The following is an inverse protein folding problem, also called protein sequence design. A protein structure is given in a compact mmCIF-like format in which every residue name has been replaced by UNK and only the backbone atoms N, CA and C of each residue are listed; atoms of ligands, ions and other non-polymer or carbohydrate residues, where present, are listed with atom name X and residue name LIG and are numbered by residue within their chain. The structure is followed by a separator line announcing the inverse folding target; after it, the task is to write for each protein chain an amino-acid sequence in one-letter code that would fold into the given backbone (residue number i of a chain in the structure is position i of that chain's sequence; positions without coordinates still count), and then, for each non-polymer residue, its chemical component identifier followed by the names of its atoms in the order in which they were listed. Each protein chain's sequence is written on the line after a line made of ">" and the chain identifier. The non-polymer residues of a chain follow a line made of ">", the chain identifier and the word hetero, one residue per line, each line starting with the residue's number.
data_IF_183467716910
#
_entry.id   IF_183467716910
#
_cell.length_a   1.000
_cell.length_b   1.000
_cell.length_c   1.000
_cell.angle_alpha   90.00
_cell.angle_beta   90.00
_cell.angle_gamma   90.00
#
_symmetry.space_group_name_H-M   'P 1'
#
loop_
_entity.id
_entity.type
_entity.pdbx_description
1 polymer ?
#
# COMPACT_ATOMS: atom_id res chain seq x y z
N UNK A 1 -43.54 -37.27 -21.71
CA UNK A 1 -41.82 -36.96 -20.94
C UNK A 1 -41.53 -38.03 -20.24
N UNK A 2 -39.81 -38.68 -20.65
CA UNK A 2 -39.66 -39.36 -19.99
C UNK A 2 -38.92 -38.92 -18.23
N UNK A 3 -39.22 -39.43 -17.27
CA UNK A 3 -38.80 -39.13 -16.16
C UNK A 3 -37.17 -38.74 -15.90
N UNK A 4 -36.77 -39.48 -16.32
CA UNK A 4 -35.07 -39.34 -16.74
C UNK A 4 -34.56 -38.18 -17.77
N UNK A 5 -35.23 -37.53 -18.69
CA UNK A 5 -35.74 -36.19 -19.25
C UNK A 5 -35.85 -35.30 -18.50
N UNK A 6 -36.65 -35.03 -17.54
CA UNK A 6 -36.88 -34.38 -16.58
C UNK A 6 -36.04 -34.04 -15.62
N UNK A 7 -35.04 -34.95 -14.88
CA UNK A 7 -34.24 -35.02 -13.50
C UNK A 7 -33.42 -34.46 -14.55
N UNK A 8 -32.79 -34.35 -15.64
CA UNK A 8 -31.66 -34.18 -16.29
C UNK A 8 -31.51 -32.93 -16.68
N UNK A 9 -33.13 -32.20 -16.91
CA UNK A 9 -33.41 -30.66 -17.46
C UNK A 9 -32.61 -30.16 -16.04
N UNK A 10 -34.08 -30.51 -14.85
CA UNK A 10 -33.59 -29.95 -13.68
C UNK A 10 -32.00 -29.85 -13.29
N UNK A 11 -31.38 -30.54 -13.04
CA UNK A 11 -29.87 -30.74 -13.27
C UNK A 11 -29.14 -30.05 -13.65
N UNK A 12 -29.14 -29.58 -14.76
CA UNK A 12 -28.90 -28.78 -15.40
C UNK A 12 -28.76 -27.31 -15.75
N UNK A 13 -30.27 -27.16 -15.16
CA UNK A 13 -30.73 -25.07 -14.39
C UNK A 13 -30.28 -25.18 -13.30
N UNK A 14 -30.46 -26.05 -12.08
CA UNK A 14 -29.76 -25.45 -11.04
C UNK A 14 -28.11 -25.88 -11.19
N UNK A 15 -27.16 -26.18 -11.98
CA UNK A 15 -26.09 -26.07 -12.09
C UNK A 15 -25.93 -24.90 -12.91
N UNK A 16 -26.46 -24.56 -14.30
CA UNK A 16 -26.57 -23.18 -14.91
C UNK A 16 -26.86 -22.12 -13.53
N UNK A 17 -27.61 -21.76 -12.77
CA UNK A 17 -28.47 -20.81 -11.62
C UNK A 17 -27.21 -20.63 -10.89
N UNK A 18 -26.50 -21.80 -9.97
CA UNK A 18 -25.41 -21.71 -9.14
C UNK A 18 -24.29 -21.49 -10.10
N UNK A 19 -23.73 -21.54 -11.14
CA UNK A 19 -22.75 -20.92 -11.83
C UNK A 19 -22.78 -19.47 -12.08
N UNK A 20 -23.83 -19.18 -12.60
CA UNK A 20 -24.10 -17.50 -12.96
C UNK A 20 -24.48 -16.45 -11.51
N UNK A 21 -24.59 -17.40 -10.49
CA UNK A 21 -24.84 -16.33 -9.08
C UNK A 21 -23.46 -16.07 -8.51
N UNK A 22 -22.44 -17.51 -8.43
CA UNK A 22 -21.51 -17.79 -8.31
C UNK A 22 -20.53 -16.77 -8.88
N UNK A 23 -21.19 -16.49 -10.48
CA UNK A 23 -19.87 -15.74 -11.48
C UNK A 23 -20.34 -14.21 -11.05
N UNK A 24 -21.90 -14.22 -10.72
CA UNK A 24 -21.93 -12.83 -10.75
C UNK A 24 -21.40 -12.19 -8.99
N UNK A 25 -21.62 -12.83 -8.32
CA UNK A 25 -21.29 -12.68 -6.63
C UNK A 25 -19.82 -12.67 -6.19
N UNK A 26 -18.58 -13.50 -7.61
CA UNK A 26 -17.49 -13.16 -7.91
C UNK A 26 -16.94 -12.16 -8.01
N UNK A 27 -17.15 -11.43 -9.48
CA UNK A 27 -17.30 -10.23 -10.07
C UNK A 27 -17.74 -9.09 -8.79
N UNK A 28 -18.79 -9.24 -7.97
CA UNK A 28 -19.10 -7.98 -6.93
C UNK A 28 -18.41 -7.67 -5.87
N UNK A 29 -17.43 -9.07 -5.70
CA UNK A 29 -16.18 -9.33 -4.86
C UNK A 29 -14.87 -8.71 -4.79
N UNK A 30 -14.92 -8.92 -6.15
CA UNK A 30 -13.21 -8.84 -7.16
C UNK A 30 -13.37 -7.01 -7.30
N UNK A 31 -14.63 -6.47 -7.71
CA UNK A 31 -14.50 -5.24 -7.58
C UNK A 31 -14.82 -4.65 -6.18
N UNK A 32 -15.47 -4.79 -5.03
CA UNK A 32 -15.06 -4.42 -4.09
C UNK A 32 -14.19 -4.62 -3.59
N UNK A 33 -13.31 -5.77 -3.35
CA UNK A 33 -11.85 -5.41 -2.95
C UNK A 33 -11.24 -4.57 -3.56
N UNK A 34 -11.12 -4.35 -4.85
CA UNK A 34 -10.14 -3.75 -5.65
C UNK A 34 -10.62 -1.88 -5.32
N UNK A 35 -11.36 -1.63 -4.87
CA UNK A 35 -12.18 -0.58 -4.40
C UNK A 35 -11.56 0.03 -3.23
N UNK A 36 -11.80 -0.81 -2.17
CA UNK A 36 -10.98 -1.38 -1.04
C UNK A 36 -9.68 -1.10 -0.84
N UNK A 37 -8.79 -1.90 -2.03
CA UNK A 37 -7.26 -1.46 -2.16
C UNK A 37 -6.73 -0.44 -2.87
N UNK A 38 -7.87 0.53 -3.78
CA UNK A 38 -7.41 1.96 -3.72
C UNK A 38 -8.00 2.69 -2.83
N UNK A 39 -8.64 2.54 -1.75
CA UNK A 39 -8.94 3.45 -1.03
C UNK A 39 -7.62 3.62 -0.03
N UNK A 40 -7.00 2.21 0.68
CA UNK A 40 -6.47 1.57 1.32
C UNK A 40 -4.92 2.65 0.95
N UNK A 41 -4.98 2.00 -0.50
CA UNK A 41 -3.43 2.86 -1.19
C UNK A 41 -3.46 4.49 -0.92
N UNK A 42 -5.00 4.95 -1.43
CA UNK A 42 -4.77 6.13 -1.89
C UNK A 42 -4.75 6.81 0.15
N UNK A 43 -5.38 6.44 1.21
CA UNK A 43 -4.67 6.75 2.35
C UNK A 43 -3.54 6.62 2.94
N UNK A 44 -2.40 5.63 2.53
CA UNK A 44 -1.07 5.01 2.96
C UNK A 44 -0.56 6.02 1.93
N UNK A 45 -1.19 6.74 0.83
CA UNK A 45 -0.05 7.56 0.33
C UNK A 45 0.00 8.95 0.98
N UNK A 46 -1.19 9.53 1.63
CA UNK A 46 -1.18 10.67 2.60
C UNK A 46 -0.66 9.99 3.78
N UNK A 47 -0.33 9.13 4.29
CA UNK A 47 0.48 8.80 5.41
C UNK A 47 1.64 8.88 5.30
N UNK A 48 2.19 8.67 4.40
CA UNK A 48 3.77 8.38 3.50
C UNK A 48 3.97 9.75 3.59
N UNK A 49 3.07 10.61 3.13
CA UNK A 49 3.25 12.20 2.91
C UNK A 49 3.37 12.54 4.07
N UNK A 50 2.93 12.42 5.12
CA UNK A 50 2.17 13.40 6.55
C UNK A 50 4.04 13.24 7.53
N UNK A 51 4.26 11.81 7.18
CA UNK A 51 5.33 10.98 7.54
C UNK A 51 7.10 12.08 6.82
N UNK A 52 6.81 11.87 5.72
CA UNK A 52 7.67 12.24 4.94
C UNK A 52 7.99 14.33 5.17
N UNK A 53 7.36 14.65 5.55
CA UNK A 53 6.73 16.05 5.92
C UNK A 53 6.99 16.60 6.77
N UNK A 54 6.90 15.90 8.23
CA UNK A 54 7.38 15.57 9.46
C UNK A 54 9.10 15.30 9.87
N UNK A 55 9.48 14.31 8.94
CA UNK A 55 10.92 13.90 8.65
C UNK A 55 11.73 15.42 8.29
N UNK A 56 11.23 15.69 7.40
CA UNK A 56 12.39 16.86 6.54
C UNK A 56 12.11 18.14 7.38
N UNK A 57 11.11 17.89 7.89
CA UNK A 57 10.43 19.78 8.48
C UNK A 57 11.31 19.27 9.89
N UNK A 58 11.44 18.30 10.52
CA UNK A 58 12.18 18.37 12.10
C UNK A 58 13.90 18.52 11.59
N UNK A 59 14.61 17.63 10.06
CA UNK A 59 15.89 17.76 9.78
C UNK A 59 16.35 19.55 9.07
N UNK A 60 15.58 20.03 8.92
CA UNK A 60 15.34 21.20 8.33
C UNK A 60 15.25 22.82 9.37
N UNK A 61 14.05 22.51 10.50
CA UNK A 61 13.89 23.59 11.23
C UNK A 61 14.62 23.39 12.40
N UNK A 62 15.74 24.32 12.18
CA UNK A 62 16.71 24.72 13.59
C UNK A 62 15.61 25.98 13.91
N UNK A 63 14.80 25.46 15.05
CA UNK A 63 14.08 25.92 15.98
C UNK A 63 12.69 26.48 16.09
N UNK A 64 11.65 26.14 15.47
CA UNK A 64 10.15 26.66 15.14
C UNK A 64 9.41 25.94 15.34
N UNK A 65 8.54 26.07 16.71
CA UNK A 65 7.51 24.40 16.98
C UNK A 65 6.46 24.62 16.86
N UNK A 66 5.89 25.35 15.67
CA UNK A 66 4.79 25.81 14.61
C UNK A 66 4.06 24.75 14.02
N UNK A 67 5.31 23.95 13.29
CA UNK A 67 4.84 23.03 12.60
C UNK A 67 4.52 21.75 12.86
N UNK A 68 5.40 21.27 14.27
CA UNK A 68 5.10 20.03 15.00
C UNK A 68 3.89 19.79 15.34
N UNK A 69 3.02 20.59 15.55
CA UNK A 69 1.56 20.97 16.30
C UNK A 69 0.88 20.32 15.23
N UNK A 70 0.64 20.51 14.12
CA UNK A 70 0.11 20.70 12.26
C UNK A 70 0.39 19.07 12.29
N UNK A 71 1.48 18.41 12.11
CA UNK A 71 1.73 17.60 11.97
C UNK A 71 1.38 15.95 12.72
N UNK A 72 1.46 16.14 13.91
CA UNK A 72 0.42 15.56 15.35
C UNK A 72 -1.17 15.85 14.66
N UNK A 73 -1.63 16.72 14.76
CA UNK A 73 -2.62 16.89 13.91
C UNK A 73 -3.09 15.95 12.66
N UNK A 74 -2.37 16.05 11.75
CA UNK A 74 -2.42 15.40 10.35
C UNK A 74 -2.37 13.91 10.95
N UNK A 75 -1.25 13.25 11.43
CA UNK A 75 -0.91 12.30 11.60
C UNK A 75 -1.89 11.31 12.56
N UNK A 76 -3.00 12.20 13.83
CA UNK A 76 -3.59 11.67 14.52
C UNK A 76 -4.82 11.41 13.55
N UNK A 77 -5.37 12.36 12.68
CA UNK A 77 -6.26 12.34 11.46
C UNK A 77 -6.14 11.21 11.06
N UNK A 78 -5.05 10.68 10.11
CA UNK A 78 -4.83 9.55 9.36
C UNK A 78 -4.79 8.05 10.43
N UNK A 79 -4.45 7.98 11.61
CA UNK A 79 -4.69 6.65 12.55
C UNK A 79 -5.99 7.05 12.67
N UNK A 80 -7.06 7.77 12.83
CA UNK A 80 -8.59 7.38 12.81
C UNK A 80 -9.45 7.29 11.69
N UNK A 81 -8.56 7.67 10.33
CA UNK A 81 -9.32 7.61 9.14
C UNK A 81 -8.49 5.91 8.85
N UNK A 82 -8.06 5.54 9.49
CA UNK A 82 -6.89 4.25 9.07
C UNK A 82 -7.76 3.12 9.32
N UNK A 83 -8.36 3.29 10.89
CA UNK A 83 -8.95 2.44 11.27
C UNK A 83 -10.55 1.74 10.67
N UNK A 84 -10.76 2.89 9.67
CA UNK A 84 -11.69 2.55 9.12
C UNK A 84 -11.66 1.27 7.85
N UNK A 85 -10.43 0.86 7.58
CA UNK A 85 -10.01 0.05 6.78
C UNK A 85 -8.95 -1.14 6.84
N UNK A 86 -8.58 -0.30 8.74
CA UNK A 86 -7.89 -1.60 9.78
C UNK A 86 -8.29 -1.74 10.91
N UNK A 87 -9.29 -2.57 11.12
CA UNK A 87 -10.06 -2.61 12.32
C UNK A 87 -9.32 -3.06 13.24
N UNK A 88 -9.82 -2.81 14.34
CA UNK A 88 -8.97 -3.22 16.10
C UNK A 88 -9.26 -4.92 15.99
N UNK A 89 -8.06 -5.41 16.19
CA UNK A 89 -8.27 -6.60 17.03
C UNK A 89 -9.09 -6.65 18.42
N UNK A 90 -9.45 -7.87 18.49
CA UNK A 90 -10.53 -8.34 19.86
C UNK A 90 -11.06 -7.51 20.62
N UNK A 91 -12.18 -6.52 19.92
CA UNK A 91 -12.95 -5.63 20.13
C UNK A 91 -14.02 -6.19 20.79
N UNK A 92 -14.41 -7.18 20.99
CA UNK A 92 -15.76 -8.36 21.89
C UNK A 92 -14.84 -8.53 23.41
N UNK A 93 -13.63 -8.12 23.80
CA UNK A 93 -12.67 -8.55 24.56
C UNK A 93 -12.15 -7.62 25.39
N UNK A 94 -11.79 -6.36 24.88
CA UNK A 94 -10.88 -5.30 25.77
C UNK A 94 -11.43 -3.49 24.80
N UNK A 95 -11.71 -3.14 25.92
CA UNK A 95 -12.33 -1.45 26.54
C UNK A 95 -13.48 -1.89 25.77
N UNK A 96 -14.51 -2.68 26.54
CA UNK A 96 -15.86 -2.51 26.15
C UNK A 96 -16.96 -1.19 25.98
N UNK A 97 -16.32 0.08 27.10
CA UNK A 97 -16.59 1.19 27.52
C UNK A 97 -16.27 1.85 26.36
N UNK A 98 -15.76 1.87 25.49
CA UNK A 98 -15.44 2.54 24.29
C UNK A 98 -16.26 2.81 23.55
N UNK A 99 -16.10 3.51 22.52
CA UNK A 99 -17.01 3.67 20.90
C UNK A 99 -16.59 2.64 19.99
N UNK A 100 -16.98 1.82 19.19
CA UNK A 100 -17.26 0.45 18.45
C UNK A 100 -15.62 0.82 18.02
N UNK A 101 -15.07 1.46 16.86
CA UNK A 101 -14.10 1.69 16.46
C UNK A 101 -12.97 1.64 17.05
N UNK A 102 -12.87 1.72 18.80
CA UNK A 102 -12.13 2.09 19.42
C UNK A 102 -11.66 0.93 20.83
N UNK A 103 -12.83 0.33 20.74
CA UNK A 103 -12.96 -1.27 21.13
C UNK A 103 -11.11 -2.09 20.68
N UNK A 104 -10.92 -2.93 21.71
CA UNK A 104 -9.67 -4.20 21.16
C UNK A 104 -8.25 -3.44 20.94
N UNK A 105 -7.68 -3.65 20.78
CA UNK A 105 -6.01 -3.69 20.14
C UNK A 105 -6.26 -2.73 19.06
N UNK A 106 -5.70 -1.69 18.55
CA UNK A 106 -5.50 -0.82 17.53
C UNK A 106 -4.81 -2.07 16.60
N UNK A 107 -4.76 -1.59 15.12
CA UNK A 107 -4.33 -2.47 14.00
C UNK A 107 -2.70 -1.96 14.29
N UNK A 108 -1.57 -2.90 14.10
CA UNK A 108 -0.50 -3.26 14.44
C UNK A 108 0.25 -2.08 13.43
N UNK A 109 0.08 -1.90 12.13
CA UNK A 109 0.52 -1.15 10.79
C UNK A 109 0.03 0.24 11.00
N UNK A 110 -0.78 0.80 12.11
CA UNK A 110 -1.19 2.07 12.77
C UNK A 110 0.08 2.43 13.81
N UNK A 111 0.71 1.66 14.18
CA UNK A 111 1.41 1.90 15.58
C UNK A 111 2.60 2.59 15.40
N UNK A 112 3.24 2.57 14.05
CA UNK A 112 4.10 3.49 14.01
C UNK A 112 3.98 5.15 13.49
N UNK A 113 2.69 5.33 13.01
CA UNK A 113 1.80 6.63 13.05
C UNK A 113 1.79 7.17 14.22
N UNK A 114 1.42 6.20 15.14
CA UNK A 114 1.47 6.48 16.74
C UNK A 114 2.81 6.74 17.60
N UNK A 115 3.79 6.24 17.31
CA UNK A 115 5.15 6.28 17.52
C UNK A 115 5.65 7.62 16.68
N UNK A 116 5.82 7.78 15.64
CA UNK A 116 5.87 9.56 14.95
C UNK A 116 5.02 10.41 15.95
N UNK A 117 4.09 10.73 16.59
CA UNK A 117 3.42 11.47 17.45
C UNK A 117 3.70 11.68 18.71
N UNK A 118 4.44 10.73 19.03
CA UNK A 118 5.51 10.43 20.68
C UNK A 118 6.34 10.97 20.43
N UNK A 119 7.64 10.57 19.13
CA UNK A 119 8.89 10.91 18.87
C UNK A 119 8.64 12.28 18.37
N UNK A 120 7.94 13.15 17.68
CA UNK A 120 7.92 14.63 17.77
C UNK A 120 7.30 15.65 18.85
N UNK A 121 6.10 14.18 20.17
CA UNK A 121 6.19 15.22 21.08
C UNK A 121 7.38 14.98 22.53
N UNK A 122 8.51 14.41 22.01
CA UNK A 122 9.51 14.08 22.22
C UNK A 122 9.69 12.91 23.57
N UNK A 123 9.39 12.06 23.13
CA UNK A 123 9.43 10.56 23.84
C UNK A 123 10.59 9.82 22.84
N UNK A 124 11.49 10.75 21.95
CA UNK A 124 12.52 10.04 21.76
C UNK A 124 14.04 10.72 22.37
N UNK A 125 14.86 9.69 23.08
CA UNK A 125 16.33 10.34 23.34
C UNK A 125 16.59 11.03 23.11
N UNK A 126 17.07 11.87 23.32
CA UNK A 126 17.60 13.34 22.87
C UNK A 126 19.14 13.03 22.47
N UNK A 127 19.56 12.02 22.43
CA UNK A 127 20.71 11.41 21.69
C UNK A 127 20.51 11.02 20.29
N UNK A 128 18.92 10.35 19.96
CA UNK A 128 18.99 10.33 18.72
C UNK A 128 18.53 11.70 17.63
N UNK A 129 18.41 11.45 16.58
CA UNK A 129 18.22 12.80 15.53
C UNK A 129 16.56 12.16 15.15
N UNK A 130 15.62 13.02 15.85
CA UNK A 130 14.07 12.51 15.46
C UNK A 130 14.03 13.20 14.10
N UNK A 131 14.46 13.09 13.05
CA UNK A 131 14.14 13.06 11.76
C UNK A 131 14.25 11.64 11.34
N UNK A 132 15.45 11.25 11.73
CA UNK A 132 16.20 9.77 11.71
C UNK A 132 15.05 9.07 11.83
N UNK A 133 14.53 9.26 13.43
CA UNK A 133 13.45 8.33 14.04
C UNK A 133 12.09 8.33 12.96
N UNK A 134 11.42 9.33 12.40
CA UNK A 134 10.76 9.34 11.97
C UNK A 134 10.68 8.79 10.56
N UNK A 135 11.76 8.80 9.60
CA UNK A 135 12.46 8.46 8.88
C UNK A 135 12.16 6.82 9.13
N UNK A 136 12.86 5.91 9.82
CA UNK A 136 12.91 4.42 9.83
C UNK A 136 10.68 4.22 10.50
N UNK A 137 10.07 4.91 10.71
CA UNK A 137 9.04 4.43 11.63
C UNK A 137 8.02 4.36 9.78
N UNK A 138 8.47 5.95 9.21
CA UNK A 138 8.16 5.94 7.71
C UNK A 138 7.84 4.54 6.33
N UNK A 139 9.48 3.62 7.09
CA UNK A 139 9.57 2.61 6.20
C UNK A 139 8.72 1.45 7.06
N UNK A 140 8.74 1.76 8.02
CA UNK A 140 7.76 0.03 9.38
C UNK A 140 7.01 0.15 8.70
N UNK A 141 5.97 1.41 8.75
CA UNK A 141 4.96 1.84 8.11
C UNK A 141 4.51 1.27 6.80
N UNK A 142 5.48 1.22 5.53
CA UNK A 142 5.35 1.48 4.22
C UNK A 142 5.62 -0.44 4.34
N UNK A 143 6.43 -0.87 5.03
CA UNK A 143 6.59 -2.15 4.98
C UNK A 143 5.83 -3.34 5.46
N UNK A 144 4.59 -2.69 6.72
CA UNK A 144 3.32 -3.49 7.09
C UNK A 144 2.51 -3.28 5.97
N UNK A 145 1.92 -1.93 5.39
CA UNK A 145 1.13 -1.76 4.30
C UNK A 145 1.51 -3.03 3.18
N UNK A 146 2.48 -2.79 2.68
CA UNK A 146 3.30 -3.75 1.50
C UNK A 146 2.77 -4.94 1.97
N UNK A 147 3.09 -5.41 3.26
CA UNK A 147 2.13 -6.91 3.56
C UNK A 147 0.69 -7.08 2.97
N UNK A 148 0.19 -5.83 3.94
CA UNK A 148 -1.32 -5.74 3.78
C UNK A 148 -1.97 -5.98 1.71
N UNK A 149 -1.43 -4.89 1.10
CA UNK A 149 -1.73 -5.06 -0.51
C UNK A 149 -0.63 -5.98 -0.42
N UNK A 150 -0.14 -6.55 -0.79
CA UNK A 150 0.17 -7.75 -1.86
C UNK A 150 0.64 -7.13 -3.13
N UNK A 151 1.48 -6.23 -3.31
CA UNK A 151 1.54 -5.72 -4.81
C UNK A 151 2.67 -6.49 -5.70
N UNK A 152 3.60 -7.05 -5.14
CA UNK A 152 4.18 -8.46 -5.48
C UNK A 152 2.90 -9.75 -6.22
N UNK A 153 2.34 -9.91 -5.64
CA UNK A 153 1.22 -11.19 -5.72
C UNK A 153 0.39 -10.37 -6.95
N UNK A 154 -0.24 -9.19 -6.97
CA UNK A 154 -0.88 -8.25 -8.20
C UNK A 154 -0.23 -8.08 -9.14
N UNK A 155 1.03 -8.06 -9.00
CA UNK A 155 1.78 -7.39 -10.12
C UNK A 155 2.24 -8.85 -11.13
N UNK A 156 2.49 -10.10 -10.32
CA UNK A 156 2.56 -11.12 -11.11
C UNK A 156 1.28 -11.64 -11.71
N UNK A 157 -0.10 -11.46 -11.01
CA UNK A 157 -1.02 -11.82 -11.51
C UNK A 157 -1.62 -10.69 -12.72
N UNK A 158 -1.27 -9.81 -13.09
CA UNK A 158 -1.70 -8.53 -13.90
C UNK A 158 -0.17 -9.06 -15.00
N UNK A 159 0.89 -8.93 -15.22
CA UNK A 159 1.57 -9.74 -15.80
C UNK A 159 1.35 -11.24 -16.61
N UNK A 160 0.41 -12.74 -15.41
CA UNK A 160 0.37 -13.28 -16.31
C UNK A 160 -1.19 -12.99 -17.34
N UNK A 161 -1.76 -11.93 -17.06
CA UNK A 161 -2.99 -11.76 -17.95
C UNK A 161 -2.33 -11.31 -19.09
N UNK A 162 -1.31 -10.25 -19.21
CA UNK A 162 -0.97 -9.79 -20.26
C UNK A 162 -0.50 -10.64 -21.49
N UNK A 163 0.42 -11.79 -20.59
CA UNK A 163 0.89 -12.87 -21.40
C UNK A 163 -0.13 -13.92 -22.31
N UNK A 164 -1.01 -14.03 -21.54
CA UNK A 164 -2.29 -14.92 -22.42
C UNK A 164 -3.16 -13.93 -23.56
N UNK A 165 -3.20 -12.70 -22.96
CA UNK A 165 -3.74 -11.52 -24.46
C UNK A 165 -3.30 -11.70 -25.14
N UNK A 166 -1.52 -11.69 -25.43
CA UNK A 166 -0.49 -11.15 -26.06
C UNK A 166 0.29 -12.49 -26.28
N UNK A 167 -0.05 -13.50 -26.91
CA UNK A 167 1.01 -14.82 -27.42
C UNK A 167 2.04 -14.36 -28.11
N UNK A 168 2.28 -13.40 -28.53
CA UNK A 168 2.99 -12.56 -29.64
C UNK A 168 4.44 -12.06 -28.60
N UNK A 169 3.77 -11.47 -27.33
CA UNK A 169 4.67 -10.64 -26.24
C UNK A 169 5.31 -12.13 -25.16
N UNK A 170 5.02 -13.18 -25.72
CA UNK A 170 4.91 -14.32 -24.01
C UNK A 170 6.50 -14.40 -23.59
N UNK A 171 7.41 -14.04 -24.67
CA UNK A 171 8.93 -13.80 -24.69
C UNK A 171 9.36 -12.51 -23.88
N UNK A 172 9.06 -11.54 -23.81
CA UNK A 172 9.14 -10.08 -22.97
C UNK A 172 9.58 -10.37 -21.88
N UNK A 173 10.75 -10.43 -21.15
CA UNK A 173 11.76 -10.85 -20.25
C UNK A 173 11.84 -9.84 -18.97
N UNK A 174 11.14 -8.63 -19.28
CA UNK A 174 10.25 -7.55 -18.38
C UNK A 174 8.57 -7.55 -19.01
N UNK A 175 7.67 -7.91 -18.60
CA UNK A 175 6.11 -7.27 -19.22
C UNK A 175 6.22 -5.63 -18.68
N UNK A 176 7.10 -4.76 -19.51
CA UNK A 176 7.26 -3.40 -19.37
C UNK A 176 7.58 -2.79 -17.76
N UNK A 177 8.67 -4.11 -17.03
CA UNK A 177 9.41 -3.10 -15.84
C UNK A 177 8.12 -3.98 -14.92
N UNK A 178 7.07 -4.46 -14.90
CA UNK A 178 6.00 -4.97 -13.63
C UNK A 178 6.97 -5.84 -13.15
N UNK A 179 7.69 -6.84 -13.26
CA UNK A 179 8.55 -7.93 -12.92
C UNK A 179 9.78 -7.79 -12.92
N UNK A 180 10.63 -7.72 -11.68
CA UNK A 180 11.81 -7.49 -11.89
C UNK A 180 12.97 -8.88 -13.03
N UNK A 181 13.52 -8.05 -13.69
CA UNK A 181 14.59 -9.51 -14.56
C UNK A 181 15.13 -10.36 -13.55
N UNK A 182 14.70 -11.64 -13.46
CA UNK A 182 15.82 -12.97 -13.31
C UNK A 182 17.02 -12.07 -13.04
N UNK A 183 18.03 -12.66 -11.78
CA UNK A 183 19.34 -12.36 -11.90
C UNK A 183 19.59 -11.21 -12.17
N UNK A 184 19.20 -9.85 -12.50
CA UNK A 184 19.72 -8.87 -12.86
C UNK A 184 19.58 -7.80 -11.67
N UNK A 185 20.73 -7.19 -10.91
CA UNK A 185 20.76 -6.31 -10.10
C UNK A 185 20.74 -4.41 -10.64
N UNK A 186 19.78 -4.12 -10.28
CA UNK A 186 19.44 -2.75 -10.80
C UNK A 186 20.56 -1.69 -10.88
N UNK A 187 21.14 -1.05 -11.97
CA UNK A 187 22.37 -0.11 -11.80
C UNK A 187 22.35 0.32 -10.48
N UNK A 188 21.28 0.78 -9.99
CA UNK A 188 21.31 1.68 -8.87
C UNK A 188 21.82 2.99 -9.21
N UNK A 189 20.87 3.94 -7.75
CA UNK A 189 20.74 5.54 -8.43
C UNK A 189 22.05 6.19 -8.72
N UNK A 190 23.22 5.91 -8.25
CA UNK A 190 24.50 6.68 -8.82
C UNK A 190 24.88 6.15 -10.39
N UNK A 191 24.77 5.30 -10.58
CA UNK A 191 24.70 4.96 -11.72
C UNK A 191 24.18 5.63 -13.00
N UNK A 192 22.51 5.68 -12.80
CA UNK A 192 21.72 6.10 -13.09
C UNK A 192 21.73 8.01 -13.46
N UNK A 193 22.30 8.14 -12.04
CA UNK A 193 22.98 9.96 -11.95
C UNK A 193 23.81 10.51 -12.83
N UNK A 194 25.13 9.31 -12.69
CA UNK A 194 26.79 9.99 -13.56
C UNK A 194 25.51 9.45 -15.09
N UNK A 195 25.08 9.05 -15.61
CA UNK A 195 24.67 9.02 -16.93
C UNK A 195 23.98 9.79 -17.46
N UNK A 196 23.01 10.50 -16.51
CA UNK A 196 21.96 11.51 -16.82
C UNK A 196 23.28 13.17 -17.11
N UNK A 197 23.59 13.15 -15.81
CA UNK A 197 24.98 14.21 -15.74
C UNK A 197 26.15 14.14 -17.20
N UNK A 198 26.36 12.96 -17.47
CA UNK A 198 27.32 12.53 -18.21
C UNK A 198 26.59 13.38 -19.80
N UNK A 199 25.45 12.79 -20.30
CA UNK A 199 24.26 13.03 -21.19
C UNK A 199 23.66 14.42 -21.75
N UNK A 200 23.93 15.53 -20.32
CA UNK A 200 23.84 16.80 -20.17
C UNK A 200 24.55 17.72 -20.81
N UNK A 201 26.19 17.12 -20.26
CA UNK A 201 27.17 17.81 -20.62
C UNK A 201 27.94 17.73 -21.87
N UNK A 202 27.42 16.41 -22.63
CA UNK A 202 27.59 16.14 -23.93
C UNK A 202 26.66 17.15 -24.72
N UNK A 203 25.43 17.60 -24.55
CA UNK A 203 24.74 18.51 -25.40
C UNK A 203 25.32 19.59 -25.39
N UNK A 204 25.83 19.91 -24.15
CA UNK A 204 26.23 21.62 -23.78
C UNK A 204 27.59 21.94 -24.65
N UNK A 205 28.05 20.84 -24.76
CA UNK A 205 29.45 20.53 -25.70
C UNK A 205 29.06 20.71 -27.46
N UNK A 206 28.19 20.18 -27.56
CA UNK A 206 27.89 20.01 -29.24
C UNK A 206 26.74 21.81 -29.78
N UNK A 207 26.78 22.36 -28.70
CA UNK A 207 26.36 23.42 -28.87
C UNK A 207 26.72 25.06 -28.90
N UNK A 208 27.94 24.69 -29.14
CA UNK A 208 29.13 25.61 -28.70
C UNK A 208 30.27 25.69 -29.82
#
# INVERSE_FOLDING_TARGET
>A
MDPLVIVGMIGVATTAIASFLSYRLGRQSEFAMAEWMREVRSWGAQVVSALSDAAYGITNQRGESKDESQWVKQLSVLIEVGRFYLPNQHQDQYGLDKPLAYRGFRHATLDPLVAAIRVIQGAAPTSIDKGQVLWELRREFVSSLFEILGPDHHNRMIAKIIRKSHSSRSNDLPLGGLLPRNGTIPLGSKAVLDTVVKRIRSKSTCQS
#
